data_IF_446824790726
#
_entry.id   IF_446824790726
#
_cell.length_a   1.000
_cell.length_b   1.000
_cell.length_c   1.000
_cell.angle_alpha   90.00
_cell.angle_beta   90.00
_cell.angle_gamma   90.00
#
_symmetry.space_group_name_H-M   'P 1'
#
loop_
_entity.id
_entity.type
_entity.pdbx_description
1 polymer ?
#
# COMPACT_ATOMS: atom_id res chain seq x y z
N UNK A 1 12.84 -2.65 -39.17
CA UNK A 1 12.17 -3.27 -38.78
C UNK A 1 10.87 -2.98 -37.63
N UNK A 2 9.96 -3.17 -38.61
CA UNK A 2 8.08 -2.97 -38.03
C UNK A 2 8.06 -3.75 -36.46
N UNK A 3 7.69 -3.03 -35.47
CA UNK A 3 7.38 -3.75 -34.60
C UNK A 3 6.18 -4.23 -34.45
N UNK A 4 5.60 -5.69 -34.92
CA UNK A 4 3.71 -6.14 -34.46
C UNK A 4 3.62 -5.80 -33.55
N UNK A 5 3.08 -4.31 -33.57
CA UNK A 5 1.90 -3.92 -32.27
C UNK A 5 1.10 -4.52 -31.94
N UNK A 6 1.23 -5.04 -31.19
CA UNK A 6 -0.35 -6.22 -30.15
C UNK A 6 -1.33 -5.38 -30.39
N UNK A 7 -2.61 -5.19 -30.95
CA UNK A 7 -3.33 -4.66 -30.75
C UNK A 7 -4.21 -4.93 -29.79
N UNK A 8 -4.70 -3.97 -28.93
CA UNK A 8 -6.13 -4.22 -28.07
C UNK A 8 -7.30 -3.90 -28.37
N UNK A 9 -8.27 -4.74 -27.50
CA UNK A 9 -9.89 -4.13 -27.92
C UNK A 9 -10.18 -2.99 -26.32
N UNK A 10 -10.69 -2.04 -26.80
CA UNK A 10 -11.34 -1.24 -25.62
C UNK A 10 -12.87 -1.15 -25.26
N UNK A 11 -13.78 -2.34 -24.58
CA UNK A 11 -14.83 -2.57 -24.69
C UNK A 11 -15.73 -1.66 -23.41
N UNK A 12 -16.89 -0.56 -24.22
CA UNK A 12 -17.55 0.01 -23.14
C UNK A 12 -17.94 -0.92 -21.65
N UNK A 13 -18.23 -0.54 -20.85
CA UNK A 13 -18.49 -1.17 -20.07
C UNK A 13 -20.40 -0.73 -18.92
N UNK A 14 -20.22 -1.00 -17.60
CA UNK A 14 -21.17 -0.38 -16.93
C UNK A 14 -20.44 0.73 -16.03
N UNK A 15 -20.92 1.56 -16.00
CA UNK A 15 -20.30 2.68 -15.38
C UNK A 15 -19.74 2.40 -13.95
N UNK A 16 -18.12 2.93 -13.73
CA UNK A 16 -17.54 2.36 -12.42
C UNK A 16 -18.04 3.70 -11.36
N UNK A 17 -18.13 3.60 -9.70
CA UNK A 17 -18.32 4.98 -9.28
C UNK A 17 -17.41 6.07 -9.57
N UNK A 18 -17.91 7.09 -9.21
CA UNK A 18 -16.76 8.06 -9.88
C UNK A 18 -16.35 8.11 -8.58
N UNK A 19 -14.64 9.06 -8.76
CA UNK A 19 -13.71 9.46 -7.73
C UNK A 19 -14.21 10.33 -6.88
N UNK A 20 -15.56 11.43 -7.16
CA UNK A 20 -15.94 11.62 -6.18
C UNK A 20 -16.70 11.55 -5.06
N UNK A 21 -17.63 10.44 -5.68
CA UNK A 21 -18.33 9.44 -4.65
C UNK A 21 -17.59 8.87 -4.07
N UNK A 22 -16.24 7.81 -4.47
CA UNK A 22 -15.83 6.87 -3.62
C UNK A 22 -15.03 8.01 -2.29
N UNK A 23 -14.63 9.09 -2.81
CA UNK A 23 -13.64 10.11 -1.64
C UNK A 23 -14.70 10.41 -0.74
N UNK A 24 -15.70 11.07 -1.09
CA UNK A 24 -16.76 11.30 -0.14
C UNK A 24 -17.05 10.13 0.91
N UNK A 25 -17.77 9.13 0.29
CA UNK A 25 -18.05 7.84 0.79
C UNK A 25 -17.05 7.69 1.84
N UNK A 26 -15.65 7.37 1.48
CA UNK A 26 -14.39 7.11 2.17
C UNK A 26 -14.17 7.99 3.18
N UNK A 27 -14.56 9.36 3.16
CA UNK A 27 -14.33 10.37 4.35
C UNK A 27 -15.54 10.22 5.08
N UNK A 28 -16.84 10.17 4.99
CA UNK A 28 -17.41 9.74 5.54
C UNK A 28 -17.49 8.56 6.72
N UNK A 29 -16.94 7.23 6.03
CA UNK A 29 -16.96 6.03 6.31
C UNK A 29 -16.20 6.05 7.76
N UNK A 30 -14.90 6.78 7.50
CA UNK A 30 -13.19 7.29 7.82
C UNK A 30 -13.83 8.18 9.65
N UNK A 31 -14.69 9.17 9.23
CA UNK A 31 -15.03 9.88 10.31
C UNK A 31 -15.84 9.37 11.28
N UNK A 32 -16.82 8.42 10.59
CA UNK A 32 -17.83 7.29 12.05
C UNK A 32 -16.57 6.53 12.40
N UNK A 33 -15.53 5.84 11.85
CA UNK A 33 -14.53 4.82 12.21
C UNK A 33 -14.08 5.54 13.59
N UNK A 34 -13.39 6.53 12.98
CA UNK A 34 -12.93 7.38 14.43
C UNK A 34 -13.79 8.12 15.50
N UNK A 35 -14.57 8.28 15.77
CA UNK A 35 -15.77 8.65 16.01
C UNK A 35 -16.14 7.91 17.71
N UNK A 36 -16.31 6.48 16.89
CA UNK A 36 -16.13 5.15 18.30
C UNK A 36 -14.99 4.68 18.83
N UNK A 37 -15.37 4.22 19.94
CA UNK A 37 -13.76 3.06 20.60
C UNK A 37 -13.94 2.21 19.56
N UNK A 38 -12.89 2.57 18.77
CA UNK A 38 -12.27 1.70 17.67
C UNK A 38 -11.62 0.81 18.20
N UNK A 39 -11.72 -0.50 17.95
CA UNK A 39 -10.01 -1.55 18.08
C UNK A 39 -9.33 -1.57 16.86
N UNK A 40 -7.76 -2.25 17.28
CA UNK A 40 -6.81 -1.93 15.81
C UNK A 40 -7.44 -2.93 15.19
N UNK A 41 -7.90 -4.12 15.42
CA UNK A 41 -8.35 -4.77 13.69
C UNK A 41 -9.64 -4.19 13.15
N UNK A 42 -10.15 -3.63 13.72
CA UNK A 42 -11.16 -2.43 12.80
C UNK A 42 -11.15 -2.25 12.04
N UNK A 43 -9.73 -0.75 12.31
CA UNK A 43 -9.13 -0.02 11.66
C UNK A 43 -8.23 -0.98 10.50
N UNK A 44 -7.24 -1.57 10.92
CA UNK A 44 -6.89 -2.57 10.36
C UNK A 44 -7.79 -2.70 8.51
N UNK A 45 -8.86 -3.67 9.09
CA UNK A 45 -10.04 -4.32 8.13
C UNK A 45 -10.71 -2.91 7.59
N UNK A 46 -10.59 -1.81 7.91
CA UNK A 46 -11.00 -0.59 7.26
C UNK A 46 -9.88 0.09 5.96
N UNK A 47 -8.62 0.20 7.08
CA UNK A 47 -7.68 0.63 5.84
C UNK A 47 -7.12 -0.53 4.73
N UNK A 48 -7.28 -1.82 5.15
CA UNK A 48 -7.25 -2.63 3.58
C UNK A 48 -8.40 -2.60 2.93
N UNK A 49 -9.43 -2.00 2.86
CA UNK A 49 -10.21 -1.91 2.31
C UNK A 49 -10.16 -0.36 1.42
N UNK A 50 -9.58 0.48 2.07
CA UNK A 50 -9.39 2.17 1.78
C UNK A 50 -7.80 2.36 1.70
N UNK A 51 -7.38 1.84 0.63
CA UNK A 51 -5.64 1.74 0.96
C UNK A 51 -5.61 2.78 0.45
N UNK A 52 -6.34 3.88 -0.03
CA UNK A 52 -5.74 5.72 -0.59
C UNK A 52 -5.99 5.94 1.10
N UNK A 53 -5.88 5.75 1.77
CA UNK A 53 -6.15 6.24 2.97
C UNK A 53 -4.87 6.12 3.66
N UNK A 54 -4.15 5.28 3.41
CA UNK A 54 -2.87 4.87 4.00
C UNK A 54 -1.74 5.43 3.28
N UNK A 55 -0.95 6.14 4.50
CA UNK A 55 0.10 7.04 4.02
C UNK A 55 1.28 6.45 3.71
N UNK A 56 2.46 6.76 3.20
CA UNK A 56 3.76 6.45 2.31
C UNK A 56 4.18 6.25 1.21
N UNK A 57 3.19 6.26 0.23
CA UNK A 57 3.72 5.63 -1.09
C UNK A 57 4.31 6.79 -1.55
N UNK A 58 4.43 8.18 -1.32
CA UNK A 58 5.22 8.89 -1.95
C UNK A 58 6.20 9.57 -1.00
N UNK A 59 5.93 9.33 0.48
CA UNK A 59 7.03 9.67 1.26
C UNK A 59 8.43 8.30 1.37
N UNK A 60 9.50 8.61 1.77
CA UNK A 60 10.10 9.98 1.91
C UNK A 60 10.35 10.67 0.58
N UNK A 61 10.34 11.76 0.52
CA UNK A 61 10.58 12.67 -0.26
C UNK A 61 9.42 13.37 -1.39
N UNK A 62 9.63 13.92 -2.62
CA UNK A 62 8.12 14.28 -3.53
C UNK A 62 7.79 13.72 -4.33
N UNK A 63 6.35 13.60 -4.41
CA UNK A 63 5.21 13.06 -5.41
C UNK A 63 6.09 12.62 -6.73
N UNK A 64 5.94 11.39 -6.92
CA UNK A 64 6.70 10.78 -7.87
C UNK A 64 5.40 10.72 -8.68
N UNK A 65 5.88 10.35 -9.93
CA UNK A 65 4.62 10.22 -11.36
C UNK A 65 4.56 8.86 -11.20
N UNK A 66 5.18 7.93 -10.35
CA UNK A 66 4.73 6.59 -10.44
C UNK A 66 4.19 6.31 -9.52
N UNK A 67 3.29 4.93 -10.05
CA UNK A 67 2.32 3.97 -8.87
C UNK A 67 3.44 3.16 -8.17
N UNK A 68 3.32 3.11 -6.84
CA UNK A 68 3.62 1.60 -5.89
C UNK A 68 3.85 0.60 -6.91
N UNK A 69 4.74 -0.20 -6.43
CA UNK A 69 4.67 -1.99 -6.97
C UNK A 69 2.86 -2.83 -7.37
N UNK A 70 2.93 -2.71 -8.33
CA UNK A 70 1.64 -3.57 -9.01
C UNK A 70 0.74 -2.65 -8.18
N UNK A 71 0.66 -1.13 -8.02
CA UNK A 71 -0.45 -0.12 -7.54
C UNK A 71 -0.58 -1.03 -6.57
N UNK A 72 -0.47 -1.45 -5.53
CA UNK A 72 -1.17 -2.27 -4.55
C UNK A 72 -0.41 -1.79 -3.13
N UNK A 73 -1.29 -1.80 -2.42
CA UNK A 73 -0.69 -1.36 -0.79
C UNK A 73 -0.66 -3.17 -0.65
N UNK A 74 0.34 -4.12 0.40
CA UNK A 74 0.30 -4.67 0.61
C UNK A 74 0.70 -5.10 2.41
N UNK A 75 -0.60 -5.70 2.55
CA UNK A 75 -1.15 -5.94 4.12
C UNK A 75 -0.23 -7.40 4.66
N UNK A 76 -0.50 -7.10 5.83
CA UNK A 76 0.81 -7.58 6.88
C UNK A 76 1.72 -8.21 6.25
N UNK A 77 2.10 -7.27 5.19
CA UNK A 77 4.00 -8.04 4.78
C UNK A 77 4.65 -8.74 5.40
N UNK A 78 5.32 -9.91 5.42
CA UNK A 78 6.47 -10.88 6.39
C UNK A 78 7.66 -10.08 5.93
N UNK A 79 8.16 -10.23 7.17
CA UNK A 79 9.97 -9.85 7.19
C UNK A 79 10.84 -10.73 7.69
N UNK A 80 10.77 -12.13 6.35
CA UNK A 80 11.62 -13.27 7.17
C UNK A 80 13.24 -12.67 7.64
N UNK A 81 13.14 -13.46 8.58
CA UNK A 81 14.41 -13.78 9.49
C UNK A 81 14.66 -14.52 10.45
N UNK A 82 15.49 -14.29 11.21
CA UNK A 82 15.34 -14.91 12.55
C UNK A 82 14.31 -14.96 13.76
N UNK A 83 13.88 -13.73 13.79
CA UNK A 83 12.82 -12.93 14.16
C UNK A 83 11.83 -12.54 12.87
N UNK A 84 10.68 -13.64 12.84
CA UNK A 84 9.52 -13.13 11.38
C UNK A 84 8.96 -11.71 12.17
N UNK A 85 9.19 -10.37 12.03
CA UNK A 85 8.39 -9.18 11.53
C UNK A 85 7.21 -9.24 10.55
N UNK A 86 6.25 -8.57 11.26
CA UNK A 86 4.90 -8.43 10.03
C UNK A 86 4.57 -7.07 10.28
N UNK A 87 4.95 -5.97 9.79
CA UNK A 87 3.95 -4.66 10.02
C UNK A 87 2.55 -4.95 9.65
N UNK A 88 1.65 -3.91 9.55
CA UNK A 88 0.62 -3.47 9.42
C UNK A 88 0.57 -3.50 7.91
N UNK A 89 0.71 -2.81 7.00
CA UNK A 89 1.27 -2.28 5.99
C UNK A 89 2.40 -2.27 5.26
N UNK A 90 2.46 -2.05 3.86
CA UNK A 90 3.83 -1.23 3.07
C UNK A 90 3.40 -1.13 1.89
N UNK A 91 4.04 -0.23 1.26
CA UNK A 91 4.15 0.60 0.04
C UNK A 91 5.49 -0.10 -0.36
N UNK A 92 5.98 -0.28 -1.70
CA UNK A 92 6.91 -0.10 -2.29
C UNK A 92 7.18 0.55 -3.50
N UNK A 93 7.76 1.68 -3.19
CA UNK A 93 7.59 2.99 -3.89
C UNK A 93 9.15 3.20 -4.81
N UNK A 94 9.10 3.83 -5.84
CA UNK A 94 10.59 4.71 -6.34
C UNK A 94 10.11 5.68 -6.49
N UNK A 95 11.34 6.48 -6.96
CA UNK A 95 11.76 7.87 -7.51
C UNK A 95 12.97 7.99 -8.08
N UNK A 96 13.28 9.12 -8.66
CA UNK A 96 14.83 9.32 -9.55
C UNK A 96 15.96 8.96 -9.12
N UNK A 97 15.67 8.49 -7.77
CA UNK A 97 17.40 8.34 -6.99
C UNK A 97 17.60 6.91 -6.24
N UNK A 98 16.10 6.51 -5.69
CA UNK A 98 15.87 5.56 -5.03
C UNK A 98 14.49 4.86 -5.01
N UNK A 99 14.35 3.55 -4.39
CA UNK A 99 13.00 3.27 -3.81
C UNK A 99 13.08 2.98 -2.27
N UNK A 100 11.75 2.98 -1.94
CA UNK A 100 11.77 2.83 -0.69
C UNK A 100 10.27 1.65 -0.37
N UNK A 101 10.83 0.36 0.27
CA UNK A 101 9.95 -0.14 1.42
C UNK A 101 9.40 0.79 2.70
N UNK A 102 8.49 1.39 2.20
CA UNK A 102 7.60 2.61 3.39
C UNK A 102 6.93 1.14 3.94
N UNK A 103 7.11 0.97 5.43
CA UNK A 103 6.53 0.17 6.27
C UNK A 103 5.28 0.85 7.12
N UNK A 104 4.20 0.30 7.26
CA UNK A 104 3.70 1.02 8.00
C UNK A 104 2.92 0.86 9.02
N UNK A 105 3.19 0.70 10.86
CA UNK A 105 2.81 -0.04 11.72
C UNK A 105 1.76 1.20 12.18
N UNK A 106 0.31 0.48 12.39
CA UNK A 106 -1.28 1.07 13.38
C UNK A 106 -1.33 0.72 14.67
N UNK A 107 -1.54 1.41 15.34
CA UNK A 107 -2.05 1.05 16.99
C UNK A 107 -3.26 1.95 16.90
N UNK A 108 -4.13 1.13 18.22
CA UNK A 108 -5.62 1.40 18.20
C UNK A 108 -6.05 3.17 18.30
N UNK A 109 -6.54 4.28 18.03
CA UNK A 109 -6.68 5.33 17.51
C UNK A 109 -7.00 5.55 19.09
N UNK A 110 -7.31 5.01 19.98
CA UNK A 110 -7.58 5.64 21.71
C UNK A 110 -6.69 5.50 22.26
N UNK A 111 -5.04 4.89 21.67
CA UNK A 111 -4.50 4.55 22.63
C UNK A 111 -3.84 5.91 22.55
N UNK A 112 -2.99 6.45 24.35
CA UNK A 112 -2.39 7.22 24.46
C UNK A 112 -0.88 7.45 24.25
N UNK A 113 0.31 8.64 23.46
CA UNK A 113 0.73 8.89 23.14
C UNK A 113 1.84 9.15 24.86
N UNK A 114 0.90 9.79 25.48
CA UNK A 114 1.40 10.74 26.78
C UNK A 114 0.98 9.85 28.57
N UNK A 115 1.91 10.11 28.89
CA UNK A 115 1.18 9.94 30.55
C UNK A 115 0.21 10.95 31.04
N UNK A 116 -0.27 11.33 31.89
CA UNK A 116 -0.79 12.15 32.45
C UNK A 116 0.84 13.70 33.05
N UNK A 117 1.84 13.07 33.62
CA UNK A 117 3.01 13.69 33.84
C UNK A 117 3.98 14.45 32.27
N UNK A 118 2.97 13.72 31.11
CA UNK A 118 3.86 14.71 29.77
C UNK A 118 4.44 13.75 29.55
N UNK A 119 5.23 12.56 30.00
CA UNK A 119 5.97 11.77 29.46
C UNK A 119 5.87 10.63 28.76
N UNK A 120 6.37 9.80 27.08
CA UNK A 120 6.08 9.16 26.87
C UNK A 120 5.42 7.73 27.48
N UNK A 121 4.22 6.74 27.09
CA UNK A 121 3.72 5.79 27.32
C UNK A 121 4.94 4.62 27.37
N UNK A 122 4.22 3.61 27.90
CA UNK A 122 5.28 2.26 27.97
C UNK A 122 4.72 1.71 26.18
N UNK A 123 3.15 1.42 26.01
CA UNK A 123 3.05 1.39 24.85
C UNK A 123 3.52 2.02 23.79
N UNK A 124 3.71 3.73 23.81
CA UNK A 124 3.84 4.22 22.47
C UNK A 124 5.58 3.57 22.19
N UNK A 125 6.16 3.68 23.64
CA UNK A 125 7.73 3.15 23.40
C UNK A 125 7.77 1.79 23.01
N UNK A 126 6.53 1.34 23.16
CA UNK A 126 6.69 -0.56 22.32
C UNK A 126 6.89 -0.35 20.85
N UNK A 127 5.76 0.37 20.79
CA UNK A 127 5.33 0.83 19.19
C UNK A 127 6.19 1.22 18.29
N UNK A 128 7.28 2.43 18.95
CA UNK A 128 8.51 2.87 18.41
C UNK A 128 9.42 1.99 18.45
N UNK A 129 9.62 0.99 19.16
CA UNK A 129 10.35 -0.14 19.50
C UNK A 129 10.30 -1.01 18.46
N UNK A 130 9.33 -1.38 17.20
CA UNK A 130 9.25 -2.33 16.38
C UNK A 130 9.88 -1.64 15.43
N UNK A 131 9.19 -0.52 15.14
CA UNK A 131 10.30 0.39 14.13
C UNK A 131 11.59 0.51 14.27
N UNK A 132 12.99 0.53 14.78
CA UNK A 132 13.68 -0.07 15.87
C UNK A 132 14.11 -1.63 15.17
N UNK A 133 13.24 -2.18 15.40
CA UNK A 133 13.33 -4.03 15.04
C UNK A 133 13.94 -3.70 13.41
N UNK A 134 12.88 -3.51 12.64
CA UNK A 134 12.74 -3.55 11.00
C UNK A 134 13.90 -2.62 10.52
N UNK A 135 13.79 -1.29 11.35
CA UNK A 135 15.51 -0.89 10.75
C UNK A 135 16.35 -1.94 11.23
N UNK A 136 16.59 -2.37 12.14
CA UNK A 136 17.89 -3.33 12.09
C UNK A 136 17.72 -4.49 11.24
N UNK A 137 16.14 -5.11 11.04
CA UNK A 137 16.67 -6.12 9.89
C UNK A 137 16.84 -5.97 8.89
N UNK A 138 16.53 -4.51 8.00
CA UNK A 138 17.23 -4.15 6.90
C UNK A 138 19.04 -3.98 7.09
N UNK A 139 19.49 -3.72 8.01
CA UNK A 139 20.50 -3.69 7.90
C UNK A 139 21.58 -4.72 7.64
N UNK A 140 20.75 -5.89 7.85
CA UNK A 140 21.55 -7.27 7.21
C UNK A 140 21.28 -7.37 5.67
N UNK A 141 22.37 -7.28 5.06
CA UNK A 141 22.15 -7.58 3.38
C UNK A 141 21.48 -8.87 2.98
N UNK A 142 21.82 -9.85 3.99
CA UNK A 142 20.79 -11.36 3.49
C UNK A 142 19.35 -11.08 3.74
N UNK A 143 18.73 -10.39 4.76
CA UNK A 143 17.60 -9.97 4.73
C UNK A 143 16.64 -8.96 3.67
N UNK A 144 17.58 -8.22 3.23
CA UNK A 144 17.13 -7.61 1.96
C UNK A 144 17.62 -8.29 0.91
N UNK A 145 17.92 -9.12 0.66
CA UNK A 145 18.32 -10.03 -0.39
C UNK A 145 16.95 -10.96 -0.44
N UNK A 146 16.54 -11.73 0.46
CA UNK A 146 15.51 -12.43 1.05
C UNK A 146 14.02 -11.46 0.33
N UNK A 147 13.95 -9.97 0.96
CA UNK A 147 12.90 -8.96 1.46
C UNK A 147 12.76 -9.00 -0.35
N UNK A 148 14.18 -8.45 -1.41
CA UNK A 148 14.13 -8.87 -2.88
C UNK A 148 12.80 -9.63 -3.59
N UNK A 149 13.56 -10.83 -3.54
CA UNK A 149 13.17 -12.31 -3.70
C UNK A 149 11.66 -12.70 -3.41
N UNK A 150 11.31 -12.70 -2.30
CA UNK A 150 9.89 -12.22 -1.86
C UNK A 150 8.90 -11.40 -2.06
N UNK A 151 9.33 -10.50 -2.77
CA UNK A 151 7.86 -9.37 -3.27
C UNK A 151 8.64 -9.08 -4.68
N UNK A 152 9.39 -9.54 -5.15
CA UNK A 152 9.88 -9.50 -7.25
C UNK A 152 10.19 -8.42 -7.46
N UNK A 153 10.32 -7.62 -6.42
CA UNK A 153 11.21 -5.92 -7.20
C UNK A 153 11.98 -6.37 -8.25
N UNK A 154 11.81 -5.57 -9.19
CA UNK A 154 12.44 -5.44 -10.60
C UNK A 154 13.74 -4.72 -10.61
N UNK A 155 14.11 -5.08 -11.73
CA UNK A 155 15.37 -4.75 -12.27
C UNK A 155 15.64 -3.33 -12.18
N UNK A 156 14.42 -2.22 -12.44
CA UNK A 156 14.33 -1.28 -12.46
C UNK A 156 14.47 -0.10 -11.54
N UNK A 157 14.08 -1.23 -10.03
CA UNK A 157 14.06 -0.48 -9.17
C UNK A 157 15.63 -0.98 -7.98
N UNK A 158 15.62 -1.96 -8.51
CA UNK A 158 17.56 -2.58 -7.65
C UNK A 158 18.17 -1.46 -8.43
N UNK A 159 18.26 -0.96 -9.90
CA UNK A 159 19.62 -0.27 -9.77
C UNK A 159 19.65 1.11 -9.35
N UNK A 160 18.49 1.08 -8.38
CA UNK A 160 18.29 2.48 -7.43
C UNK A 160 18.87 2.10 -5.79
N UNK A 161 19.26 3.17 -4.80
CA UNK A 161 19.36 2.71 -3.71
C UNK A 161 17.46 2.32 -2.97
N UNK A 162 18.11 1.50 -2.18
CA UNK A 162 17.12 0.94 -1.56
C UNK A 162 16.97 1.86 -0.33
N UNK A 163 15.94 2.63 0.23
CA UNK A 163 15.95 3.58 1.03
C UNK A 163 14.37 2.66 2.26
N UNK A 164 14.93 2.24 3.32
CA UNK A 164 13.53 1.78 4.22
C UNK A 164 13.03 2.89 4.87
N UNK A 165 11.47 3.12 4.71
CA UNK A 165 11.13 3.80 5.59
C UNK A 165 10.07 3.92 6.52
N UNK A 166 9.74 4.65 7.42
CA UNK A 166 9.08 3.58 9.04
C UNK A 166 7.76 4.39 9.08
N UNK A 167 6.56 4.03 9.34
CA UNK A 167 5.41 5.15 9.23
C UNK A 167 4.49 4.68 10.44
N UNK A 168 4.49 5.63 11.81
CA UNK A 168 3.81 4.71 13.01
C UNK A 168 2.51 5.68 12.98
N UNK A 169 1.25 5.30 12.63
CA UNK A 169 0.57 5.97 12.97
C UNK A 169 -0.55 5.32 14.56
N UNK A 170 -0.30 6.52 15.12
CA UNK A 170 -0.27 6.71 16.96
C UNK A 170 -1.51 7.45 17.35
N UNK A 171 -2.33 6.95 17.94
CA UNK A 171 -3.60 8.01 18.98
C UNK A 171 -4.49 8.92 17.91
N UNK A 172 -5.27 9.72 18.65
CA UNK A 172 -5.89 10.78 18.12
C UNK A 172 -5.09 12.49 17.68
N UNK A 173 -5.41 13.45 17.66
CA UNK A 173 -4.85 14.17 17.12
C UNK A 173 -5.24 15.21 18.62
N UNK A 174 -6.55 14.90 19.03
CA UNK A 174 -7.14 15.52 20.15
C UNK A 174 -6.46 15.11 21.73
N UNK A 175 -6.00 14.57 21.70
CA UNK A 175 -4.70 14.55 23.14
C UNK A 175 -3.30 15.68 22.86
N UNK A 176 -2.94 16.01 21.77
CA UNK A 176 -2.13 17.31 21.97
C UNK A 176 -2.30 18.50 21.24
N UNK A 177 -3.84 18.50 20.29
CA UNK A 177 -3.70 19.98 19.90
C UNK A 177 -4.11 21.11 20.35
N UNK A 178 -4.55 21.12 21.79
CA UNK A 178 -4.75 22.05 22.44
C UNK A 178 -3.87 22.73 23.32
N UNK A 179 -2.00 21.85 23.52
CA UNK A 179 -1.30 21.31 24.41
C UNK A 179 -0.32 22.00 23.64
N UNK A 180 0.03 22.87 23.27
CA UNK A 180 1.57 23.42 22.57
C UNK A 180 2.71 22.55 23.06
N UNK A 181 2.95 22.08 24.75
CA UNK A 181 3.67 21.57 25.48
C UNK A 181 4.12 20.36 24.65
N UNK A 182 2.85 19.77 24.63
CA UNK A 182 2.32 18.54 24.05
C UNK A 182 2.56 18.06 22.56
N UNK A 183 2.40 19.52 21.84
CA UNK A 183 2.03 19.00 20.76
C UNK A 183 4.00 19.52 19.89
N UNK A 184 4.68 20.64 20.95
CA UNK A 184 5.64 20.32 20.49
C UNK A 184 7.06 18.63 20.89
N UNK A 185 6.60 18.47 22.17
CA UNK A 185 6.73 17.13 22.11
C UNK A 185 7.02 16.25 21.46
N UNK A 186 5.86 15.71 20.89
CA UNK A 186 5.16 14.59 19.67
C UNK A 186 6.19 14.93 18.75
N UNK A 187 6.30 16.29 18.29
CA UNK A 187 7.46 16.73 17.26
C UNK A 187 8.98 15.90 17.39
N UNK A 188 8.89 15.70 18.66
CA UNK A 188 10.51 15.13 18.64
C UNK A 188 10.74 13.47 18.97
N UNK A 189 9.77 12.95 19.02
CA UNK A 189 9.27 11.59 19.81
C UNK A 189 9.95 10.69 18.40
N UNK A 190 9.82 11.19 17.15
CA UNK A 190 10.81 10.26 15.93
C UNK A 190 11.59 11.24 15.06
N UNK A 191 12.76 11.22 15.27
CA UNK A 191 13.41 11.89 14.64
C UNK A 191 14.19 11.94 13.39
N UNK A 192 14.25 10.60 13.08
CA UNK A 192 15.03 9.85 11.87
C UNK A 192 14.29 10.50 10.79
N UNK A 193 15.50 10.42 9.90
CA UNK A 193 15.08 11.22 8.63
C UNK A 193 14.15 10.12 7.90
N UNK A 194 14.36 8.52 8.15
CA UNK A 194 13.69 7.34 7.47
C UNK A 194 12.55 6.89 8.72
N UNK A 195 11.76 8.19 9.55
CA UNK A 195 10.58 7.75 10.27
C UNK A 195 9.74 8.86 10.38
N UNK A 196 7.98 8.58 10.34
CA UNK A 196 6.96 9.33 10.34
C UNK A 196 5.96 9.12 11.74
N UNK A 197 6.01 10.44 12.35
CA UNK A 197 4.59 10.07 13.27
C UNK A 197 3.36 10.38 13.00
N UNK A 198 2.43 9.80 12.91
CA UNK A 198 1.08 10.18 12.54
C UNK A 198 0.12 10.26 13.29
N UNK A 199 -0.91 10.85 13.51
CA UNK A 199 -2.07 10.61 14.19
C UNK A 199 -2.86 10.03 13.07
N UNK A 200 -4.04 9.34 13.59
CA UNK A 200 -5.42 9.16 12.80
C UNK A 200 -6.42 10.18 11.88
N UNK A 201 -5.77 11.44 12.60
CA UNK A 201 -6.80 12.65 12.19
C UNK A 201 -5.93 13.06 10.60
N UNK A 202 -4.95 12.53 10.91
CA UNK A 202 -3.61 13.40 9.82
C UNK A 202 -3.96 12.32 8.25
N UNK A 203 -4.68 11.24 8.30
CA UNK A 203 -5.26 10.56 7.23
C UNK A 203 -6.22 10.98 6.33
N UNK A 204 -6.07 11.50 5.20
CA UNK A 204 -6.78 11.81 4.34
C UNK A 204 -6.76 10.99 2.77
N UNK A 205 -7.33 10.92 2.13
CA UNK A 205 -7.89 9.99 0.61
C UNK A 205 -6.77 11.03 -0.36
N UNK A 206 -5.71 9.75 -0.65
CA UNK A 206 -5.12 10.45 -1.83
C UNK A 206 -5.21 9.80 -3.09
N UNK A 207 -6.12 10.78 -4.04
CA UNK A 207 -6.89 10.88 -5.10
C UNK A 207 -6.10 9.82 -6.34
N UNK A 208 -4.60 10.09 -6.39
CA UNK A 208 -3.88 9.18 -6.68
C UNK A 208 -3.55 7.68 -6.77
N UNK A 209 -4.14 6.93 -5.35
CA UNK A 209 -4.11 6.01 -4.87
C UNK A 209 -5.93 5.32 -4.86
N UNK A 210 -6.53 6.06 -5.52
CA UNK A 210 -8.07 5.45 -5.14
C UNK A 210 -8.45 4.41 -6.29
N UNK A 211 -7.64 3.78 -7.53
CA UNK A 211 -7.32 2.58 -8.01
C UNK A 211 -6.37 2.03 -7.18
N UNK A 212 -5.97 2.06 -6.36
CA UNK A 212 -4.90 0.81 -5.67
C UNK A 212 -5.81 -0.69 -5.05
N UNK A 213 -5.27 -1.00 -4.90
CA UNK A 213 -5.55 -2.45 -4.29
C UNK A 213 -5.11 -2.41 -3.41
N UNK A 214 -5.57 -3.47 -2.03
CA UNK A 214 -4.98 -4.18 -1.17
C UNK A 214 -4.10 -5.63 -1.64
N UNK A 215 -3.04 -5.98 -0.77
CA UNK A 215 -2.92 -7.09 -1.73
C UNK A 215 -2.08 -7.79 -0.48
N UNK A 216 -2.35 -9.08 -0.20
CA UNK A 216 -1.55 -10.05 0.86
C UNK A 216 0.30 -10.41 -0.30
N UNK A 217 0.85 -10.29 0.36
CA UNK A 217 2.16 -11.06 -0.32
C UNK A 217 2.28 -12.78 -0.30
N UNK A 218 2.39 -13.40 -0.92
CA UNK A 218 2.53 -15.02 -0.74
C UNK A 218 3.64 -15.50 -1.50
N UNK A 219 4.76 -14.43 -1.47
CA UNK A 219 6.41 -14.68 -1.61
C UNK A 219 6.86 -15.23 -3.61
N UNK A 220 7.91 -15.09 -3.53
CA UNK A 220 8.91 -14.94 -4.99
C UNK A 220 7.88 -14.19 -5.96
N UNK A 221 7.21 -12.72 -5.50
CA UNK A 221 7.11 -12.01 -6.59
C UNK A 221 5.75 -12.00 -6.55
N UNK A 222 4.45 -12.81 -5.95
CA UNK A 222 3.03 -13.29 -6.17
C UNK A 222 3.01 -12.76 -4.82
N UNK A 223 1.35 -12.20 -5.14
CA UNK A 223 0.34 -11.80 -4.58
C UNK A 223 -1.06 -12.32 -4.44
N UNK A 224 -1.77 -12.75 -3.47
CA UNK A 224 -3.04 -12.36 -3.41
C UNK A 224 -3.75 -11.02 -3.40
N UNK A 225 -4.90 -10.53 -3.89
CA UNK A 225 -5.68 -9.30 -4.37
C UNK A 225 -6.75 -9.68 -2.40
N UNK A 226 -6.52 -8.76 -2.01
CA UNK A 226 -7.52 -8.94 -0.71
C UNK A 226 -8.70 -8.29 -1.02
N UNK A 227 -8.41 -6.53 -1.17
CA UNK A 227 -9.31 -5.92 -1.79
C UNK A 227 -9.36 -5.04 -3.24
N UNK A 228 -10.41 -4.49 -3.91
CA UNK A 228 -10.61 -4.43 -5.46
C UNK A 228 -11.44 -2.49 -4.97
N UNK A 229 -10.71 -1.54 -5.14
CA UNK A 229 -11.68 -0.33 -4.91
C UNK A 229 -13.08 -0.49 -6.14
N UNK A 230 -14.21 0.26 -6.09
CA UNK A 230 -15.28 -0.13 -6.56
C UNK A 230 -14.79 1.05 -7.70
N UNK A 231 -13.95 2.46 -7.81
CA UNK A 231 -13.39 2.69 -8.66
C UNK A 231 -12.68 2.62 -9.79
N UNK A 232 -11.81 0.95 -9.70
CA UNK A 232 -11.05 0.24 -10.26
C UNK A 232 -11.50 0.14 -11.55
N UNK A 233 -10.46 0.06 -13.11
CA UNK A 233 -10.50 0.69 -13.87
C UNK A 233 -9.48 -0.55 -14.59
N UNK A 234 -10.20 -1.58 -15.77
CA UNK A 234 -8.76 -2.15 -16.56
C UNK A 234 -8.22 -1.41 -17.71
N UNK A 235 -7.16 -1.72 -18.05
CA UNK A 235 -6.48 -1.37 -19.82
C UNK A 235 -4.94 -1.75 -19.47
N UNK A 236 -4.70 -1.28 -20.76
CA UNK A 236 -3.58 -1.84 -21.19
C UNK A 236 -2.02 -1.92 -20.09
N UNK A 237 -2.39 -0.42 -19.82
CA UNK A 237 -1.45 -0.06 -18.51
C UNK A 237 -1.09 -1.00 -17.26
N UNK A 238 -2.00 -1.36 -16.96
CA UNK A 238 -2.05 -2.11 -15.57
C UNK A 238 -2.26 -3.80 -15.87
N UNK A 239 -2.50 -4.06 -17.55
CA UNK A 239 -2.38 -5.55 -17.63
C UNK A 239 -1.84 -6.85 -17.25
N UNK A 240 0.35 -5.97 -16.90
CA UNK A 240 1.25 -7.03 -16.70
C UNK A 240 1.26 -6.97 -15.48
N UNK A 241 0.64 -6.29 -14.35
CA UNK A 241 0.87 -6.10 -13.42
C UNK A 241 -0.60 -7.03 -12.92
N UNK A 242 -1.37 -7.47 -13.67
CA UNK A 242 -2.61 -8.38 -13.39
C UNK A 242 -1.72 -9.76 -13.24
N UNK A 243 -0.69 -10.28 -13.64
CA UNK A 243 -0.38 -11.30 -13.76
C UNK A 243 0.56 -11.80 -12.65
N UNK A 244 0.59 -11.00 -11.75
CA UNK A 244 1.58 -11.19 -10.81
C UNK A 244 -0.02 -11.28 -9.53
N UNK A 245 -0.42 -10.91 -9.62
CA UNK A 245 -2.08 -10.54 -8.71
C UNK A 245 -3.11 -12.07 -9.01
N UNK A 246 -2.75 -12.73 -7.80
CA UNK A 246 -4.12 -13.93 -8.13
C UNK A 246 -5.59 -13.44 -7.03
N UNK A 247 -6.90 -14.06 -7.54
CA UNK A 247 -7.90 -13.69 -6.55
C UNK A 247 -8.73 -11.95 -6.49
N UNK A 248 -8.36 -11.55 -7.91
CA UNK A 248 -8.71 -10.57 -8.50
C UNK A 248 -10.18 -10.46 -8.36
N UNK A 249 -10.99 -11.54 -9.38
CA UNK A 249 -12.12 -12.39 -9.14
C UNK A 249 -12.41 -12.22 -7.94
N UNK A 250 -12.87 -12.52 -6.86
CA UNK A 250 -12.79 -13.46 -5.48
C UNK A 250 -12.86 -11.72 -4.95
N UNK A 251 -12.05 -10.88 -5.23
CA UNK A 251 -11.92 -9.42 -4.29
C UNK A 251 -12.84 -8.34 -5.03
N UNK A 252 -12.71 -9.14 -6.52
CA UNK A 252 -14.10 -8.05 -7.02
C UNK A 252 -15.79 -8.50 -6.45
N UNK A 253 -16.00 -9.86 -6.35
CA UNK A 253 -17.11 -10.20 -5.91
C UNK A 253 -17.61 -9.75 -4.33
N UNK A 254 -16.19 -9.99 -3.30
CA UNK A 254 -16.92 -9.36 -2.18
C UNK A 254 -16.87 -7.67 -2.10
N UNK A 255 -16.70 -6.99 -3.26
CA UNK A 255 -17.13 -5.55 -2.63
C UNK A 255 -17.98 -5.11 -3.51
N UNK A 256 -18.93 -4.69 -1.34
CA UNK A 256 -20.70 -4.57 -1.91
C UNK A 256 -20.59 -3.28 -2.65
N UNK A 257 -19.86 -2.40 -2.69
CA UNK A 257 -20.07 -1.30 -3.83
C UNK A 257 -19.57 -1.52 -5.08
N UNK A 258 -19.65 -2.52 -5.89
CA UNK A 258 -19.40 -2.87 -6.86
C UNK A 258 -20.64 -3.48 -7.74
N UNK A 259 -21.57 -2.81 -8.84
CA UNK A 259 -22.74 -3.64 -8.94
C UNK A 259 -22.64 -4.88 -9.48
N UNK A 260 -23.51 -5.51 -9.80
CA UNK A 260 -22.95 -7.10 -10.23
C UNK A 260 -22.65 -7.35 -11.63
N UNK A 261 -23.56 -6.23 -12.45
CA UNK A 261 -23.15 -6.02 -13.76
C UNK A 261 -21.76 -5.83 -14.47
N UNK A 262 -21.22 -4.77 -13.73
CA UNK A 262 -19.81 -4.37 -12.99
C UNK A 262 -18.55 -5.50 -12.82
N UNK A 263 -19.37 -6.21 -11.40
CA UNK A 263 -18.71 -7.22 -11.41
C UNK A 263 -18.43 -8.36 -12.65
N UNK A 264 -18.85 -8.44 -13.28
CA UNK A 264 -19.25 -9.68 -14.29
C UNK A 264 -18.72 -9.15 -15.46
N UNK A 265 -18.72 -7.55 -15.58
CA UNK A 265 -18.17 -7.02 -16.78
C UNK A 265 -16.06 -7.19 -16.64
N UNK A 266 -15.66 -7.05 -15.23
CA UNK A 266 -14.69 -6.44 -14.41
C UNK A 266 -13.67 -8.01 -14.80
N UNK A 267 -14.92 -8.89 -14.66
CA UNK A 267 -13.82 -10.23 -14.39
C UNK A 267 -13.64 -10.91 -15.73
N UNK A 268 -14.57 -10.57 -17.24
CA UNK A 268 -14.45 -10.99 -18.55
C UNK A 268 -13.10 -9.78 -18.81
N UNK A 269 -13.07 -8.79 -18.45
CA UNK A 269 -11.87 -7.96 -18.79
C UNK A 269 -10.59 -8.24 -18.34
N UNK A 270 -10.52 -8.46 -17.11
CA UNK A 270 -9.62 -8.94 -16.41
C UNK A 270 -8.82 -10.55 -16.97
N UNK A 271 -9.63 -11.64 -17.31
CA UNK A 271 -9.42 -12.25 -18.20
C UNK A 271 -8.65 -11.91 -19.48
N UNK A 272 -9.31 -11.00 -20.25
CA UNK A 272 -8.36 -10.63 -21.59
C UNK A 272 -7.36 -10.04 -21.34
N UNK A 273 -7.28 -8.94 -20.11
CA UNK A 273 -5.86 -8.60 -20.29
C UNK A 273 -4.69 -9.31 -19.85
N UNK A 274 -4.77 -10.49 -18.83
CA UNK A 274 -3.62 -11.22 -18.52
C UNK A 274 -3.75 -12.12 -19.36
N UNK A 275 -4.43 -12.44 -20.86
CA UNK A 275 -4.15 -13.13 -21.67
C UNK A 275 -3.03 -12.13 -22.87
N UNK A 276 -3.60 -10.92 -23.18
CA UNK A 276 -2.89 -9.73 -23.62
C UNK A 276 -1.54 -10.12 -23.08
N UNK A 277 -1.50 -9.62 -22.13
CA UNK A 277 -0.05 -9.26 -21.66
C UNK A 277 0.63 -10.39 -21.40
N UNK A 278 0.21 -11.62 -21.26
CA UNK A 278 1.24 -13.04 -21.26
C UNK A 278 1.54 -12.87 -23.21
N UNK A 279 0.84 -13.18 -24.06
CA UNK A 279 1.06 -12.56 -25.00
C UNK A 279 2.37 -11.81 -25.51
N UNK A 280 2.08 -10.64 -25.12
CA UNK A 280 2.81 -9.27 -25.35
C UNK A 280 4.37 -10.18 -24.86
N UNK A 281 4.34 -10.60 -23.44
CA UNK A 281 5.55 -11.24 -23.23
C UNK A 281 6.22 -12.03 -23.81
N UNK A 282 5.65 -13.28 -24.18
CA UNK A 282 6.58 -14.12 -24.86
C UNK A 282 6.98 -13.76 -26.29
N UNK A 283 6.25 -12.67 -26.97
CA UNK A 283 6.76 -12.26 -28.35
C UNK A 283 8.30 -11.38 -27.91
N UNK A 284 8.28 -11.02 -27.13
CA UNK A 284 9.14 -10.16 -26.62
C UNK A 284 10.40 -10.66 -26.00
N UNK A 285 10.62 -11.89 -25.77
CA UNK A 285 11.26 -13.08 -25.64
C UNK A 285 11.91 -14.09 -26.97
N UNK A 286 10.53 -14.28 -28.02
CA UNK A 286 11.13 -14.59 -29.12
C UNK A 286 12.30 -13.95 -29.85
N UNK A 287 12.18 -12.69 -29.93
CA UNK A 287 12.66 -11.69 -30.69
C UNK A 287 14.36 -11.45 -29.72
N UNK A 288 14.56 -12.10 -28.37
CA UNK A 288 16.24 -11.47 -27.49
C UNK A 288 17.13 -13.09 -28.38
N UNK A 289 16.11 -14.11 -28.45
CA UNK A 289 16.70 -15.35 -28.76
C UNK A 289 17.20 -15.59 -30.07
N UNK A 290 16.99 -14.74 -30.84
CA UNK A 290 17.26 -15.15 -32.26
C UNK A 290 18.83 -13.51 -32.53
N UNK A 291 19.05 -13.60 -31.71
CA UNK A 291 20.42 -12.46 -32.40
C UNK A 291 21.88 -13.58 -31.49
#
# INVERSE_FOLDING_TARGET
>A
MSRLSITYETVPGPARMSNDEYVAMCNQRYKELLERNTEECEVQNFLESYPSLVPGHSTPGARSGHMPLHCSLITQPKLHGLDDYIPDFMWVSTHSGAWFPTLIEIEKPGKKIFKQDGTPSAEFNHARNQLNQWRSWFKDPTNQLQFIRSYGIPDYMLARTMQPHMILIYGRRSEFENDDRLTQQRGTLLSGADEELMSFDALQVDEFLTQAFTVKGTGRGRYRAVTVPPVFSTGPNRAERLLYIDGVSDAIDNNPHISEDRKTFLKTRITYWKGWASASKSRVISHRDDE
#
